data_IF_294738670804
#
_entry.id   IF_294738670804
#
_cell.length_a   1.000
_cell.length_b   1.000
_cell.length_c   1.000
_cell.angle_alpha   90.00
_cell.angle_beta   90.00
_cell.angle_gamma   90.00
#
_symmetry.space_group_name_H-M   'P 1'
#
loop_
_entity.id
_entity.type
_entity.pdbx_description
1 polymer ?
#
# COMPACT_ATOMS: atom_id res chain seq x y z
N UNK A 1 2.46 21.99 1.27
CA UNK A 1 2.26 20.43 1.85
C UNK A 1 3.34 19.49 1.07
N UNK A 2 4.42 19.36 2.20
CA UNK A 2 5.34 18.36 1.98
C UNK A 2 5.19 16.55 1.79
N UNK A 3 5.20 16.34 0.20
CA UNK A 3 4.77 14.98 -0.03
C UNK A 3 6.32 14.36 0.31
N UNK A 4 6.10 13.36 0.72
CA UNK A 4 7.91 12.11 0.63
C UNK A 4 7.42 11.17 0.59
N UNK A 5 8.07 10.32 -0.12
CA UNK A 5 8.12 9.10 -1.29
C UNK A 5 9.28 8.54 -0.07
N UNK A 6 8.79 7.65 0.66
CA UNK A 6 10.12 6.61 1.43
C UNK A 6 11.10 6.23 -0.01
N UNK A 7 12.51 6.76 0.50
CA UNK A 7 13.52 5.89 -0.39
C UNK A 7 13.38 4.22 0.09
N UNK A 8 12.84 3.47 0.02
CA UNK A 8 13.68 1.52 0.31
C UNK A 8 14.08 1.38 -0.54
N UNK A 9 14.83 1.41 -1.85
CA UNK A 9 15.46 0.79 -2.58
C UNK A 9 15.09 0.57 -3.58
N UNK A 10 13.37 0.47 -3.87
CA UNK A 10 12.94 -0.53 -4.68
C UNK A 10 12.31 0.31 -5.86
N UNK A 11 12.27 -0.50 -7.08
CA UNK A 11 12.14 0.03 -8.10
C UNK A 11 10.68 1.05 -8.93
N UNK A 12 9.71 0.95 -8.19
CA UNK A 12 8.34 2.02 -8.54
C UNK A 12 8.47 3.32 -7.95
N UNK A 13 9.53 3.87 -7.35
CA UNK A 13 9.74 4.93 -6.87
C UNK A 13 9.32 6.39 -8.04
N UNK A 14 9.39 5.91 -9.37
CA UNK A 14 9.40 6.68 -10.56
C UNK A 14 7.90 7.18 -10.84
N UNK A 15 7.23 5.71 -10.53
CA UNK A 15 6.06 5.69 -11.18
C UNK A 15 4.72 6.60 -9.99
N UNK A 16 5.24 6.00 -8.89
CA UNK A 16 4.43 7.16 -7.80
C UNK A 16 5.26 8.77 -7.74
N UNK A 17 6.27 8.80 -7.72
CA UNK A 17 6.36 10.36 -7.88
C UNK A 17 5.81 11.26 -9.05
N UNK A 18 5.77 10.14 -10.46
CA UNK A 18 4.88 10.75 -11.59
C UNK A 18 3.24 10.85 -11.00
N UNK A 19 2.78 9.91 -10.62
CA UNK A 19 1.41 10.06 -9.81
C UNK A 19 1.07 11.29 -9.23
N UNK A 20 1.95 11.44 -8.23
CA UNK A 20 1.92 12.02 -6.96
C UNK A 20 2.23 13.92 -7.51
N UNK A 21 2.87 13.84 -9.26
CA UNK A 21 2.96 14.96 -9.87
C UNK A 21 2.06 15.59 -10.63
N UNK A 22 1.42 14.57 -11.37
CA UNK A 22 -0.07 14.87 -11.99
C UNK A 22 -0.76 15.82 -10.98
N UNK A 23 -0.76 15.68 -9.78
CA UNK A 23 -1.73 16.15 -8.79
C UNK A 23 -1.31 18.11 -8.32
N UNK A 24 0.16 17.80 -8.65
CA UNK A 24 0.38 19.07 -8.31
C UNK A 24 1.36 19.63 -7.57
N UNK A 25 1.69 18.28 -7.19
CA UNK A 25 3.00 18.19 -5.81
C UNK A 25 4.18 17.24 -6.31
N UNK A 26 5.06 18.35 -6.14
CA UNK A 26 6.27 17.76 -5.81
C UNK A 26 7.27 17.04 -4.96
N UNK A 27 6.91 15.39 -4.94
CA UNK A 27 7.54 14.45 -3.78
C UNK A 27 8.48 14.93 -3.86
N UNK A 28 9.50 14.49 -2.29
CA UNK A 28 10.80 14.69 -2.03
C UNK A 28 11.40 12.98 -2.03
N UNK A 29 12.08 12.57 -2.48
CA UNK A 29 12.05 10.96 -2.35
C UNK A 29 13.56 10.64 -1.29
N UNK A 30 13.17 10.48 0.15
CA UNK A 30 14.33 10.51 1.19
C UNK A 30 14.25 9.40 2.21
N UNK A 31 15.19 9.00 2.74
CA UNK A 31 14.94 8.61 3.87
C UNK A 31 15.52 8.54 5.42
N UNK A 32 15.90 10.37 5.38
CA UNK A 32 16.54 10.69 6.07
C UNK A 32 15.15 11.16 7.42
N UNK A 33 15.54 10.66 8.62
CA UNK A 33 14.47 10.79 9.20
C UNK A 33 13.93 12.39 9.74
N UNK A 34 14.70 12.80 9.62
CA UNK A 34 14.17 14.99 9.71
C UNK A 34 13.35 14.84 8.72
N UNK A 35 13.53 14.64 7.44
CA UNK A 35 12.41 15.04 6.15
C UNK A 35 11.42 14.11 6.44
N UNK A 36 11.73 12.71 7.21
CA UNK A 36 10.40 11.80 6.68
C UNK A 36 9.42 11.95 8.01
N UNK A 37 9.68 12.44 8.92
CA UNK A 37 9.01 12.45 10.21
C UNK A 37 8.54 14.04 9.80
N UNK A 38 8.83 14.97 9.01
CA UNK A 38 8.05 16.97 9.16
C UNK A 38 7.22 16.73 8.01
N UNK A 39 7.30 15.30 6.96
CA UNK A 39 6.20 14.92 5.90
C UNK A 39 4.75 15.56 6.17
N UNK A 40 3.55 16.09 5.15
CA UNK A 40 2.29 15.95 5.55
C UNK A 40 1.95 14.74 4.76
N UNK A 41 2.59 14.18 3.95
CA UNK A 41 2.07 12.80 3.75
C UNK A 41 3.13 12.11 3.08
N UNK A 42 3.22 11.01 3.86
CA UNK A 42 3.88 9.90 3.38
C UNK A 42 3.69 8.34 2.56
N UNK A 43 4.90 8.47 1.55
CA UNK A 43 4.28 7.08 0.39
C UNK A 43 5.17 6.10 1.04
N UNK A 44 4.80 4.58 1.09
CA UNK A 44 5.89 3.95 1.50
C UNK A 44 5.27 2.73 0.14
N UNK A 45 6.22 2.80 -0.61
CA UNK A 45 6.05 2.13 -2.06
C UNK A 45 6.94 0.92 -1.68
N UNK A 46 6.26 -0.49 -2.85
CA UNK A 46 7.19 -1.88 -2.56
C UNK A 46 6.84 -2.81 -3.73
N UNK A 47 7.94 -3.39 -4.20
CA UNK A 47 8.06 -4.28 -5.07
C UNK A 47 8.48 -5.54 -4.94
N UNK A 48 8.69 -6.42 -5.12
CA UNK A 48 9.63 -7.62 -5.65
C UNK A 48 9.23 -8.80 -4.14
N UNK A 49 10.17 -9.14 -3.66
CA UNK A 49 9.21 -9.91 -2.24
C UNK A 49 9.65 -9.56 -1.02
N UNK A 50 8.60 -10.02 -0.30
CA UNK A 50 8.73 -9.15 1.26
C UNK A 50 9.87 -9.60 2.15
N UNK A 51 10.76 -10.41 1.98
CA UNK A 51 12.07 -10.84 2.35
C UNK A 51 12.88 -9.88 1.68
N UNK A 52 13.33 -9.49 0.75
CA UNK A 52 13.72 -8.68 -0.31
C UNK A 52 13.34 -7.33 0.22
N UNK A 53 12.04 -7.14 0.06
CA UNK A 53 11.80 -5.62 1.07
C UNK A 53 12.22 -5.46 2.30
N UNK A 54 12.18 -6.33 3.62
CA UNK A 54 12.44 -6.37 4.85
C UNK A 54 13.89 -6.41 4.71
N UNK A 55 15.04 -6.93 4.15
CA UNK A 55 16.27 -7.19 4.03
C UNK A 55 16.70 -5.56 3.64
N UNK A 56 16.08 -4.75 3.04
CA UNK A 56 16.06 -2.92 2.19
C UNK A 56 15.57 -2.28 3.63
N UNK A 57 14.97 -2.64 4.11
CA UNK A 57 14.36 -1.70 5.67
C UNK A 57 15.46 -1.94 6.38
N UNK A 58 16.06 -3.59 6.37
CA UNK A 58 16.75 -3.31 8.06
C UNK A 58 18.06 -2.91 7.75
N UNK A 59 18.78 -3.11 6.23
CA UNK A 59 19.70 -2.48 5.92
C UNK A 59 20.02 -0.86 6.13
N UNK A 60 18.59 -0.43 5.82
CA UNK A 60 19.05 1.12 5.42
C UNK A 60 18.31 1.61 6.58
N UNK A 61 17.76 0.82 8.16
CA UNK A 61 17.57 1.21 9.51
C UNK A 61 16.51 1.88 9.39
N UNK A 62 15.37 1.54 8.82
CA UNK A 62 13.93 2.16 8.59
C UNK A 62 12.79 1.75 9.32
N UNK A 63 12.92 0.81 9.80
CA UNK A 63 11.94 0.16 10.91
C UNK A 63 11.34 0.92 11.47
N UNK A 64 12.17 1.58 12.38
CA UNK A 64 11.46 2.55 13.83
C UNK A 64 11.58 3.80 13.28
N UNK A 65 11.92 3.94 12.04
CA UNK A 65 11.23 5.74 11.41
C UNK A 65 9.97 5.34 11.01
N UNK A 66 9.67 4.13 10.27
CA UNK A 66 8.51 3.97 9.80
C UNK A 66 7.62 4.13 10.52
N UNK A 67 7.75 3.36 11.92
CA UNK A 67 6.80 3.16 12.98
C UNK A 67 6.76 4.28 13.92
N UNK A 68 7.75 5.40 13.35
CA UNK A 68 7.72 6.75 14.66
C UNK A 68 6.45 7.65 13.55
N UNK A 69 6.36 7.11 12.59
CA UNK A 69 5.36 8.25 11.74
C UNK A 69 4.22 8.08 12.34
N UNK A 70 3.66 9.67 12.39
CA UNK A 70 2.02 10.01 12.97
C UNK A 70 1.53 10.80 12.00
N UNK A 71 1.81 11.11 10.50
CA UNK A 71 1.52 11.93 9.65
C UNK A 71 0.77 10.62 9.07
N UNK A 72 -0.32 10.48 7.75
CA UNK A 72 -0.36 9.56 6.72
C UNK A 72 0.01 9.21 6.43
N UNK A 73 0.24 7.94 6.42
CA UNK A 73 1.30 6.89 5.12
C UNK A 73 0.32 5.97 4.64
N UNK A 74 0.63 6.26 3.16
CA UNK A 74 -0.17 5.25 2.38
C UNK A 74 1.22 4.28 2.04
N UNK A 75 0.67 2.90 2.02
CA UNK A 75 1.49 1.45 1.73
C UNK A 75 0.76 1.10 0.39
N UNK A 76 1.86 1.03 -0.86
CA UNK A 76 0.95 0.49 -1.96
C UNK A 76 2.09 -0.94 -2.64
N UNK A 77 0.54 -1.91 -2.63
CA UNK A 77 1.05 -3.22 -3.18
C UNK A 77 2.14 -3.94 -1.82
N UNK A 78 3.26 -4.37 -2.13
CA UNK A 78 4.07 -4.84 -1.16
C UNK A 78 4.29 -3.81 0.03
N UNK A 79 4.35 -2.57 -0.47
CA UNK A 79 4.44 -2.02 0.81
C UNK A 79 3.07 -1.32 1.63
N UNK A 80 2.30 -2.10 1.60
CA UNK A 80 0.42 -2.13 1.92
C UNK A 80 0.78 -3.33 3.01
N UNK A 81 1.38 -4.65 2.45
CA UNK A 81 1.83 -5.96 3.23
C UNK A 81 2.70 -6.26 4.25
N UNK A 82 3.88 -5.13 3.98
CA UNK A 82 4.97 -4.76 5.22
C UNK A 82 3.90 -4.19 6.25
N UNK A 83 3.33 -3.34 6.10
CA UNK A 83 2.62 -2.80 7.21
C UNK A 83 1.73 -4.01 8.03
N UNK A 84 1.83 -5.55 7.72
CA UNK A 84 1.27 -6.09 8.18
C UNK A 84 2.20 -6.89 9.30
N UNK A 85 1.87 -8.31 10.02
CA UNK A 85 2.87 -8.88 11.06
C UNK A 85 3.53 -9.78 10.31
N UNK A 86 3.44 -10.59 9.20
CA UNK A 86 4.11 -11.66 8.97
C UNK A 86 3.14 -12.00 7.30
N UNK A 87 4.74 -12.34 6.28
CA UNK A 87 4.23 -12.95 5.18
C UNK A 87 4.53 -14.24 5.14
N UNK A 88 3.88 -14.87 4.87
CA UNK A 88 4.04 -16.87 4.16
C UNK A 88 5.10 -16.49 2.84
N UNK A 89 5.49 -15.61 2.27
CA UNK A 89 6.72 -15.53 1.43
C UNK A 89 7.77 -16.06 1.95
N UNK A 90 8.46 -17.00 0.76
CA UNK A 90 10.28 -16.98 1.38
C UNK A 90 9.90 -18.09 2.87
N UNK A 91 9.17 -19.35 3.27
CA UNK A 91 8.92 -19.94 4.43
C UNK A 91 8.77 -18.73 5.55
N UNK A 92 8.31 -17.61 5.36
CA UNK A 92 8.11 -16.31 6.16
C UNK A 92 8.32 -15.53 6.58
N UNK A 93 8.18 -14.62 6.82
CA UNK A 93 9.22 -13.48 6.88
C UNK A 93 8.50 -12.56 7.83
N UNK A 94 8.94 -11.59 9.52
CA UNK A 94 8.10 -10.67 10.16
C UNK A 94 8.33 -9.51 9.62
N UNK A 95 7.18 -8.78 9.23
CA UNK A 95 7.07 -7.47 8.65
C UNK A 95 6.97 -6.52 9.80
N UNK A 96 6.44 -5.36 9.78
CA UNK A 96 6.23 -4.08 10.65
C UNK A 96 5.85 -4.81 11.96
N UNK A 97 4.56 -5.42 11.81
CA UNK A 97 3.67 -5.78 13.13
C UNK A 97 3.09 -4.27 12.92
N UNK A 98 2.80 -3.10 12.46
CA UNK A 98 1.83 -2.36 12.34
C UNK A 98 0.15 -2.71 12.87
N UNK A 99 -0.06 -3.33 11.58
CA UNK A 99 -1.09 -3.99 11.56
C UNK A 99 -1.53 -5.42 11.82
N UNK A 100 -2.14 -6.36 13.20
CA UNK A 100 -1.40 -7.65 13.42
C UNK A 100 -2.18 -8.32 13.05
N UNK A 101 -2.45 -8.57 11.53
CA UNK A 101 -2.47 -9.55 10.88
C UNK A 101 -1.35 -9.91 9.74
N UNK A 102 -1.40 -11.43 9.51
CA UNK A 102 -0.66 -11.89 8.29
C UNK A 102 -0.91 -11.93 6.93
N UNK A 103 0.15 -11.89 5.85
CA UNK A 103 -0.18 -11.86 4.70
C UNK A 103 0.25 -13.09 3.95
N UNK A 104 -1.05 -14.01 4.53
CA UNK A 104 -1.18 -15.48 3.42
C UNK A 104 -0.85 -15.69 1.96
N UNK A 105 -0.11 -16.85 1.15
CA UNK A 105 -0.08 -17.16 0.01
C UNK A 105 -1.57 -16.84 -0.20
N UNK A 106 -2.49 -16.58 -1.38
CA UNK A 106 -3.74 -16.46 -1.31
C UNK A 106 -3.87 -18.16 -1.83
N UNK A 107 -4.91 -18.54 -1.83
CA UNK A 107 -5.61 -19.60 -2.67
C UNK A 107 -6.18 -19.59 -3.38
N UNK A 108 -5.69 -20.37 -4.86
CA UNK A 108 -6.32 -19.85 -6.37
C UNK A 108 -7.72 -20.24 -6.70
N UNK A 109 -8.25 -21.02 -5.60
CA UNK A 109 -9.69 -22.20 -5.93
C UNK A 109 -9.84 -22.18 -7.57
N UNK A 110 -8.85 -22.69 -8.16
CA UNK A 110 -8.54 -22.95 -9.57
C UNK A 110 -8.24 -21.36 -10.65
N UNK A 111 -8.20 -20.39 -10.22
CA UNK A 111 -7.79 -18.92 -10.73
C UNK A 111 -6.52 -19.50 -10.83
N UNK A 112 -6.07 -18.41 -12.08
CA UNK A 112 -4.72 -18.51 -12.34
C UNK A 112 -3.92 -17.29 -11.15
N UNK A 113 -2.54 -17.44 -10.52
CA UNK A 113 -1.85 -16.86 -10.14
C UNK A 113 -0.80 -16.11 -10.68
N UNK A 114 -0.12 -14.68 -10.40
CA UNK A 114 -1.06 -13.74 -9.69
C UNK A 114 -2.14 -13.47 -9.99
N UNK A 115 -2.50 -13.08 -8.82
CA UNK A 115 -4.16 -12.21 -9.32
C UNK A 115 -3.64 -10.73 -10.22
N UNK A 116 -3.84 -10.72 -11.27
CA UNK A 116 -3.37 -10.04 -11.87
C UNK A 116 -4.11 -9.41 -12.80
N UNK A 117 -4.57 -8.03 -13.36
CA UNK A 117 -5.53 -7.00 -14.12
C UNK A 117 -6.00 -6.34 -13.06
N UNK A 118 -7.35 -5.97 -13.69
CA UNK A 118 -8.28 -5.05 -13.48
C UNK A 118 -9.03 -5.68 -12.61
N UNK A 119 -9.53 -5.24 -11.30
CA UNK A 119 -10.96 -5.93 -10.52
C UNK A 119 -11.39 -5.28 -9.49
N UNK A 120 -12.84 -5.09 -9.56
CA UNK A 120 -13.39 -4.31 -8.36
C UNK A 120 -13.23 -4.44 -7.26
N UNK A 121 -12.99 -3.17 -6.49
CA UNK A 121 -13.11 -3.10 -5.12
C UNK A 121 -14.27 -2.28 -4.39
N UNK A 122 -14.90 -2.65 -3.42
CA UNK A 122 -16.02 -2.30 -2.96
C UNK A 122 -15.54 -2.00 -1.11
N UNK A 123 -15.18 -0.98 -1.31
CA UNK A 123 -14.87 0.10 -0.31
C UNK A 123 -15.65 0.36 0.91
N UNK A 124 -15.93 0.32 2.42
CA UNK A 124 -16.97 0.30 3.04
C UNK A 124 -17.67 2.02 3.27
N UNK A 125 -18.70 1.98 3.28
CA UNK A 125 -19.19 3.11 2.93
C UNK A 125 -18.70 4.63 3.76
N UNK A 126 -18.68 5.59 3.60
CA UNK A 126 -18.09 6.77 3.81
C UNK A 126 -16.75 6.95 3.84
N UNK A 127 -15.42 5.73 3.58
CA UNK A 127 -14.37 5.54 3.62
C UNK A 127 -13.64 7.20 2.59
N UNK A 128 -13.02 7.84 3.83
CA UNK A 128 -12.37 9.42 2.93
C UNK A 128 -11.69 9.12 1.83
N UNK A 129 -10.64 8.06 1.84
CA UNK A 129 -9.72 7.59 1.08
C UNK A 129 -10.71 6.92 -0.58
N UNK A 130 -11.73 6.47 -0.15
CA UNK A 130 -12.51 6.25 -1.67
C UNK A 130 -13.47 7.08 -1.82
N UNK A 131 -14.17 8.77 -1.35
CA UNK A 131 -14.28 9.94 -1.70
C UNK A 131 -14.45 9.79 -3.16
N UNK A 132 -15.76 9.94 -3.62
CA UNK A 132 -15.89 10.55 -5.25
C UNK A 132 -15.38 9.30 -6.36
N UNK A 133 -15.09 7.72 -5.37
CA UNK A 133 -15.15 6.89 -6.02
C UNK A 133 -16.35 5.63 -6.16
N UNK A 134 -16.73 5.56 -7.22
CA UNK A 134 -17.64 4.29 -7.57
C UNK A 134 -17.74 3.43 -7.02
N UNK A 135 -18.57 2.67 -5.99
CA UNK A 135 -18.43 1.19 -5.27
C UNK A 135 -18.49 0.52 -6.73
N UNK A 136 -17.53 -0.88 -6.68
CA UNK A 136 -17.05 -1.49 -7.33
C UNK A 136 -16.19 -1.07 -8.59
N UNK A 137 -15.77 -0.06 -8.88
CA UNK A 137 -14.76 0.76 -9.64
C UNK A 137 -13.63 -0.33 -9.53
N UNK A 138 -12.68 -0.42 -10.26
CA UNK A 138 -12.08 -1.02 -11.31
C UNK A 138 -10.48 -0.22 -10.64
N UNK A 139 -9.88 -1.37 -10.06
CA UNK A 139 -8.06 -1.20 -10.06
C UNK A 139 -7.28 -2.30 -10.36
N UNK A 140 -6.21 -1.59 -10.92
CA UNK A 140 -5.01 -2.89 -11.73
C UNK A 140 -4.38 -3.21 -10.07
N UNK A 141 -4.58 -4.65 -10.29
CA UNK A 141 -3.67 -5.79 -9.64
C UNK A 141 -2.96 -6.63 -9.64
N UNK A 142 -1.82 -6.59 -9.14
CA UNK A 142 -0.48 -7.68 -9.67
C UNK A 142 0.00 -8.53 -8.39
N UNK A 143 -0.55 -9.39 -7.83
CA UNK A 143 -0.12 -10.22 -6.67
C UNK A 143 -0.23 -11.40 -6.34
N UNK A 144 0.35 -12.73 -5.44
CA UNK A 144 -0.02 -14.12 -4.83
C UNK A 144 -0.23 -13.62 -3.44
N UNK A 145 -0.04 -12.73 -2.23
CA UNK A 145 0.02 -12.89 -1.46
C UNK A 145 -1.16 -11.70 -1.19
N UNK A 146 -2.26 -11.84 0.18
CA UNK A 146 -2.96 -11.21 0.11
C UNK A 146 -3.38 -11.15 1.54
N UNK A 147 -3.77 -9.77 2.40
CA UNK A 147 -4.37 -10.24 3.94
C UNK A 147 -5.64 -10.16 3.92
N UNK A 148 -5.73 -11.30 4.70
CA UNK A 148 -7.32 -11.72 4.59
C UNK A 148 -8.37 -10.47 4.96
N UNK A 149 -9.71 -10.46 5.27
CA UNK A 149 -10.79 -9.48 5.46
C UNK A 149 -10.54 -9.31 7.00
N UNK A 150 -10.05 -8.57 7.70
CA UNK A 150 -10.05 -8.30 8.80
C UNK A 150 -10.50 -6.82 9.82
N UNK A 151 -10.41 -6.69 11.05
CA UNK A 151 -10.89 -5.30 11.40
C UNK A 151 -10.26 -3.98 10.95
N UNK A 152 -9.32 -4.20 10.42
CA UNK A 152 -8.88 -2.57 9.73
C UNK A 152 -9.05 -2.86 8.22
N UNK A 153 -9.98 -3.47 7.51
CA UNK A 153 -10.10 -3.52 6.18
C UNK A 153 -11.10 -2.23 5.89
N UNK A 154 -10.35 -1.46 4.84
CA UNK A 154 -11.32 -0.08 4.85
C UNK A 154 -12.23 -0.75 3.37
N UNK A 155 -11.71 -1.87 2.40
CA UNK A 155 -12.21 -1.86 1.32
C UNK A 155 -11.71 -3.65 0.76
N UNK A 156 -12.82 -4.19 0.05
CA UNK A 156 -12.65 -5.62 0.03
C UNK A 156 -12.63 -5.47 -1.69
N UNK A 157 -12.08 -6.94 -1.98
CA UNK A 157 -11.91 -7.15 -3.22
C UNK A 157 -12.06 -8.44 -3.44
N UNK A 158 -12.43 -9.55 -4.30
CA UNK A 158 -12.88 -11.16 -4.45
C UNK A 158 -12.16 -11.81 -5.61
N UNK A 159 -11.30 -12.32 -5.18
CA UNK A 159 -10.70 -13.34 -6.71
C UNK A 159 -10.58 -15.12 -5.55
N UNK A 160 -11.39 -15.80 -6.41
CA UNK A 160 -11.52 -17.01 -5.67
C UNK A 160 -12.31 -16.72 -4.36
N UNK A 161 -11.93 -16.69 -3.24
CA UNK A 161 -12.15 -15.53 -2.20
C UNK A 161 -12.04 -14.03 -1.41
N UNK A 162 -12.45 -13.53 -0.64
CA UNK A 162 -12.69 -11.99 -0.67
C UNK A 162 -10.76 -12.06 0.42
N UNK A 163 -10.76 -11.03 -0.18
CA UNK A 163 -9.29 -10.12 0.74
C UNK A 163 -9.87 -9.04 0.80
N UNK A 164 -8.58 -8.46 1.74
CA UNK A 164 -8.49 -6.76 1.67
C UNK A 164 -7.70 -5.87 0.51
N UNK A 165 -8.30 -5.27 0.13
CA UNK A 165 -8.06 -4.86 -1.03
C UNK A 165 -7.57 -3.34 -0.61
N UNK A 166 -7.51 -2.85 0.76
CA UNK A 166 -7.40 -1.74 1.16
C UNK A 166 -7.81 -1.44 2.87
N UNK A 167 -7.30 -1.47 3.55
CA UNK A 167 -6.35 -1.38 5.03
C UNK A 167 -6.21 -0.06 5.13
N UNK A 168 -6.85 0.43 6.84
CA UNK A 168 -6.37 1.54 7.93
C UNK A 168 -6.11 0.93 9.00
N UNK A 169 -5.25 0.92 10.10
CA UNK A 169 -4.98 1.66 11.44
C UNK A 169 -4.33 3.13 11.62
N UNK A 170 -5.25 3.57 11.99
CA UNK A 170 -5.24 4.81 12.93
C UNK A 170 -4.54 5.66 11.51
N UNK A 171 -2.89 6.14 11.41
CA UNK A 171 -2.54 7.02 10.05
C UNK A 171 -1.65 6.28 9.06
N UNK A 172 -1.98 4.71 9.48
CA UNK A 172 -1.40 3.93 8.24
C UNK A 172 -2.34 3.28 7.24
N UNK A 173 -2.54 3.52 6.03
CA UNK A 173 -2.95 3.33 4.82
C UNK A 173 -2.54 2.66 4.40
N UNK A 174 -3.12 1.65 3.83
CA UNK A 174 -2.50 0.71 2.81
C UNK A 174 -3.42 -0.43 1.48
N UNK A 175 -2.88 0.18 0.18
CA UNK A 175 -3.81 -0.86 -1.04
C UNK A 175 -2.97 -1.61 -1.10
N UNK A 176 -3.60 -2.99 -1.90
CA UNK A 176 -3.24 -3.70 -2.46
C UNK A 176 -2.94 -3.89 -4.20
N UNK A 177 -3.77 -2.64 -4.53
CA UNK A 177 -3.59 -2.62 -6.11
C UNK A 177 -2.58 -1.30 -5.87
N UNK A 178 -2.24 -0.92 -7.54
CA UNK A 178 -1.92 0.36 -7.74
C UNK A 178 -2.74 1.31 -7.95
N UNK A 179 -2.24 1.92 -7.05
CA UNK A 179 -3.19 3.49 -8.06
C UNK A 179 -2.82 4.20 -9.03
N UNK A 180 -1.12 4.12 -8.90
CA UNK A 180 -0.22 5.12 -10.21
C UNK A 180 -0.65 4.51 -11.36
N UNK A 181 -1.38 2.91 -11.23
CA UNK A 181 -1.69 2.46 -12.23
C UNK A 181 -3.25 2.46 -12.83
N UNK A 182 -3.96 2.99 -12.06
CA UNK A 182 -5.27 2.24 -12.04
C UNK A 182 -6.65 3.54 -12.71
N UNK A 183 -5.65 3.99 -13.38
CA UNK A 183 -6.56 5.30 -14.28
C UNK A 183 -7.46 6.65 -13.75
N UNK A 184 -8.28 6.44 -13.77
CA UNK A 184 -9.03 7.74 -13.20
C UNK A 184 -9.23 7.49 -11.80
N UNK A 185 -10.05 6.86 -11.46
CA UNK A 185 -10.39 5.80 -10.11
C UNK A 185 -8.97 5.80 -8.96
N UNK A 186 -7.63 5.19 -9.38
CA UNK A 186 -6.46 5.37 -9.00
C UNK A 186 -5.76 6.74 -8.74
N UNK A 187 -5.90 7.70 -9.79
CA UNK A 187 -5.89 9.19 -9.32
C UNK A 187 -6.70 9.44 -8.85
N UNK A 188 -7.80 9.54 -8.43
CA UNK A 188 -8.92 10.70 -7.43
C UNK A 188 -8.83 9.71 -6.45
N UNK A 189 -7.81 8.26 -5.52
CA UNK A 189 -7.79 8.06 -4.54
C UNK A 189 -6.48 8.78 -4.36
N UNK A 190 -5.31 8.71 -4.84
CA UNK A 190 -4.24 8.96 -4.72
C UNK A 190 -4.53 10.82 -4.38
N UNK A 191 -5.43 11.52 -5.15
CA UNK A 191 -5.97 13.07 -4.78
C UNK A 191 -6.92 13.39 -3.30
N UNK A 192 -7.61 11.98 -3.16
CA UNK A 192 -7.97 11.66 -1.56
C UNK A 192 -7.14 11.65 -0.26
N UNK A 193 -5.99 11.08 -0.90
CA UNK A 193 -5.45 10.93 0.29
C UNK A 193 -4.25 12.19 0.21
N UNK A 194 -3.89 12.60 -0.75
CA UNK A 194 -3.04 14.06 -0.69
C UNK A 194 -3.98 14.97 0.06
N UNK A 195 -5.12 14.66 0.21
CA UNK A 195 -6.17 16.05 0.61
C UNK A 195 -6.71 15.66 1.97
N UNK A 196 -6.21 15.06 2.50
CA UNK A 196 -7.01 14.03 3.69
C UNK A 196 -6.20 14.75 5.13
#
# INVERSE_FOLDING_TARGET
>A
MNVVILDTGCANLSSVKSAVARHGYTPVVSREAEIVLRADKLFLPGVGTAQAAMDQLHERELIDLIKACTQPVLGICLGMQLLGRRSEETRGVDLLNIIEQDVPKMTDFGLPLPHMGWNRVYPQAGNRLFQGIEDGAYFYFVHSYAMPVNPWTIAQCNYGEPFTAAVQKDNFFGVQFHPERSGAAGAQLLKNFLEM
#
